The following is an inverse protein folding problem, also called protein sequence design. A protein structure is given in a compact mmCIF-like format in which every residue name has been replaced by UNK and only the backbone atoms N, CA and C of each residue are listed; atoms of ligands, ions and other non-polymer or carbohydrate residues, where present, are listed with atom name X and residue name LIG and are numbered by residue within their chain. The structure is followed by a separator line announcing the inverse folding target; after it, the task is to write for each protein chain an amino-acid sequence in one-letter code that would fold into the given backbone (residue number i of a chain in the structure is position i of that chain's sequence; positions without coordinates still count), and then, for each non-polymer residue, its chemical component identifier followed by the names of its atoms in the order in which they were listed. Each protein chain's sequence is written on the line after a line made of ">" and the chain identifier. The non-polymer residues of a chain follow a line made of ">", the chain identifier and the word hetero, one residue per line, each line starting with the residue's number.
data_IF_574303876680
#
_entry.id   IF_574303876680
#
_cell.length_a   1.000
_cell.length_b   1.000
_cell.length_c   1.000
_cell.angle_alpha   90.00
_cell.angle_beta   90.00
_cell.angle_gamma   90.00
#
_symmetry.space_group_name_H-M   'P 1'
#
loop_
_entity.id
_entity.type
_entity.pdbx_description
1 polymer ?
#
# COMPACT_ATOMS: atom_id res chain seq x y z
N UNK A 1 -9.12 -9.90 11.21
CA UNK A 1 -8.88 -8.55 10.64
C UNK A 1 -9.50 -7.29 11.03
N UNK A 2 -9.06 -6.19 11.40
CA UNK A 2 -10.23 -4.77 11.26
C UNK A 2 -11.08 -4.82 10.02
N UNK A 3 -12.52 -4.40 10.20
CA UNK A 3 -13.57 -4.51 8.88
C UNK A 3 -13.75 -3.27 9.24
N UNK A 4 -13.85 -2.12 10.31
CA UNK A 4 -14.91 -1.23 10.15
C UNK A 4 -13.70 -0.23 10.27
N UNK A 5 -14.19 0.43 9.54
CA UNK A 5 -14.18 2.02 8.99
C UNK A 5 -13.05 2.46 10.37
N UNK A 6 -13.42 3.01 11.48
CA UNK A 6 -13.29 3.58 12.96
C UNK A 6 -12.32 2.75 13.53
N UNK A 7 -12.27 1.69 12.84
CA UNK A 7 -10.86 0.94 14.02
C UNK A 7 -9.77 1.30 12.86
N UNK A 8 -9.96 0.88 11.35
CA UNK A 8 -8.67 1.25 10.85
C UNK A 8 -8.36 2.31 10.90
N UNK A 9 -9.05 3.58 11.19
CA UNK A 9 -8.55 5.00 11.56
C UNK A 9 -8.00 4.85 12.82
N UNK A 10 -8.38 4.18 13.56
CA UNK A 10 -8.20 4.84 14.79
C UNK A 10 -6.79 3.71 14.83
N UNK A 11 -6.75 2.66 14.58
CA UNK A 11 -5.66 1.80 14.37
C UNK A 11 -4.16 2.55 14.21
N UNK A 12 -4.53 3.67 12.65
CA UNK A 12 -3.69 4.41 12.21
C UNK A 12 -3.57 5.24 12.93
N UNK A 13 -4.32 6.51 13.57
CA UNK A 13 -3.73 7.39 14.42
C UNK A 13 -2.49 6.69 15.50
N UNK A 14 -3.28 5.50 16.29
CA UNK A 14 -2.71 4.78 17.27
C UNK A 14 -1.06 4.65 17.10
N UNK A 15 -0.98 4.19 15.57
CA UNK A 15 0.77 3.44 15.38
C UNK A 15 1.63 4.86 15.16
N UNK A 16 0.65 6.23 14.29
CA UNK A 16 1.38 7.27 13.79
C UNK A 16 1.57 7.71 15.23
N UNK A 17 1.19 8.15 16.21
CA UNK A 17 0.99 8.95 17.62
C UNK A 17 2.19 8.25 18.37
N UNK A 18 2.40 6.49 18.41
CA UNK A 18 3.60 5.79 18.71
C UNK A 18 5.17 6.25 18.02
N UNK A 19 5.07 6.63 17.04
CA UNK A 19 5.85 7.04 16.04
C UNK A 19 6.19 6.22 14.98
N UNK A 20 5.15 5.29 14.14
CA UNK A 20 5.28 4.89 13.14
C UNK A 20 5.98 5.52 11.95
N UNK A 21 6.95 4.99 11.42
CA UNK A 21 7.55 5.61 10.00
C UNK A 21 6.57 5.51 8.99
N UNK A 22 6.26 3.86 9.02
CA UNK A 22 4.80 3.45 8.22
C UNK A 22 4.09 2.85 8.54
N UNK A 23 2.99 2.56 7.57
CA UNK A 23 1.72 2.43 8.16
C UNK A 23 1.62 1.41 7.28
N UNK A 24 0.81 -0.06 7.23
CA UNK A 24 0.91 -1.20 6.80
C UNK A 24 -0.63 -1.96 6.59
N UNK A 25 -0.75 -1.94 5.35
CA UNK A 25 -2.34 -2.78 6.05
C UNK A 25 -2.94 -4.04 6.70
N UNK A 26 -2.12 -5.46 5.89
CA UNK A 26 -1.97 -6.37 6.49
C UNK A 26 -0.56 -7.35 6.53
N UNK A 27 -0.72 -8.54 6.77
CA UNK A 27 0.37 -9.31 6.58
C UNK A 27 0.68 -10.03 5.51
N UNK A 28 -0.48 -10.50 5.28
CA UNK A 28 -0.49 -10.80 3.65
C UNK A 28 -0.66 -12.35 3.75
N UNK A 29 -1.14 -12.81 5.21
CA UNK A 29 -1.54 -14.32 5.24
C UNK A 29 -3.03 -14.59 5.79
N UNK A 30 -3.86 -13.76 6.01
CA UNK A 30 -5.31 -13.78 6.01
C UNK A 30 -6.18 -13.30 4.88
N UNK A 31 -7.32 -13.97 5.61
CA UNK A 31 -8.51 -14.21 3.96
C UNK A 31 -8.77 -12.54 3.51
N UNK A 32 -8.37 -10.97 3.96
CA UNK A 32 -8.72 -9.92 3.91
C UNK A 32 -7.64 -8.94 3.86
N UNK A 33 -6.83 -9.04 2.62
CA UNK A 33 -5.87 -8.07 3.07
C UNK A 33 -5.89 -6.74 1.97
N UNK A 34 -5.07 -5.94 1.76
CA UNK A 34 -5.36 -4.84 0.84
C UNK A 34 -6.29 -4.50 0.27
N UNK A 35 -7.36 -3.38 0.73
CA UNK A 35 -8.42 -2.99 -0.24
C UNK A 35 -8.37 -1.47 -0.89
N UNK A 36 -8.68 -1.23 -1.77
CA UNK A 36 -8.82 0.58 -1.89
C UNK A 36 -9.50 1.24 -1.13
N UNK A 37 -10.51 0.73 -0.37
CA UNK A 37 -11.07 1.47 0.75
C UNK A 37 -10.10 1.67 2.18
N UNK A 38 -9.34 0.45 2.24
CA UNK A 38 -8.45 0.25 3.64
C UNK A 38 -7.33 1.17 3.74
N UNK A 39 -6.77 1.30 2.12
CA UNK A 39 -5.65 2.23 1.98
C UNK A 39 -5.69 3.45 2.06
N UNK A 40 -7.17 3.89 1.23
CA UNK A 40 -8.06 5.52 1.37
C UNK A 40 -7.95 6.01 2.65
N UNK A 41 -8.43 5.09 3.75
CA UNK A 41 -8.87 5.36 4.92
C UNK A 41 -7.41 5.56 5.79
N UNK A 42 -6.42 4.76 5.43
CA UNK A 42 -5.65 5.50 6.07
C UNK A 42 -4.71 5.71 5.49
N UNK A 43 -4.20 6.42 4.21
CA UNK A 43 -3.78 7.51 3.61
C UNK A 43 -4.24 8.87 4.00
N UNK A 44 -5.69 8.93 4.50
CA UNK A 44 -6.25 10.29 4.67
C UNK A 44 -5.91 10.26 6.03
N UNK A 45 -5.57 9.43 7.16
CA UNK A 45 -5.22 9.45 8.69
C UNK A 45 -4.04 10.76 8.29
N UNK A 46 -2.65 10.07 7.62
CA UNK A 46 -1.90 10.54 7.13
C UNK A 46 -1.63 12.02 7.01
N UNK A 47 -2.57 12.34 6.12
CA UNK A 47 -3.01 13.74 5.44
C UNK A 47 -3.32 14.73 6.52
N UNK A 48 -4.43 13.83 7.11
CA UNK A 48 -5.52 14.81 8.28
C UNK A 48 -4.61 14.75 9.51
N UNK A 49 -3.74 14.20 9.64
CA UNK A 49 -3.04 14.25 10.94
C UNK A 49 -1.36 15.50 10.09
N UNK A 50 -1.37 15.70 9.28
CA UNK A 50 -0.11 16.71 8.67
C UNK A 50 1.09 15.83 8.61
N UNK A 51 1.55 14.58 8.77
CA UNK A 51 2.66 13.60 8.72
C UNK A 51 2.96 13.23 7.75
N UNK A 52 2.34 13.39 6.38
CA UNK A 52 2.41 12.89 5.10
C UNK A 52 4.44 13.15 4.67
N UNK A 53 4.92 14.24 5.55
CA UNK A 53 6.56 14.19 5.44
C UNK A 53 7.37 13.33 5.72
N UNK A 54 6.49 12.47 6.44
CA UNK A 54 7.50 11.98 7.98
C UNK A 54 7.04 10.25 7.44
N UNK A 55 5.33 9.96 7.40
CA UNK A 55 5.08 8.61 7.15
C UNK A 55 4.69 8.08 6.29
N UNK A 56 4.82 7.27 5.60
CA UNK A 56 5.17 6.46 4.53
C UNK A 56 3.31 5.43 4.26
N UNK A 57 3.19 4.62 3.29
CA UNK A 57 1.97 3.97 3.53
C UNK A 57 2.85 2.62 2.60
N UNK A 58 1.85 1.57 2.92
CA UNK A 58 2.65 -0.03 2.48
C UNK A 58 1.14 -0.42 2.13
N UNK A 59 0.73 -1.18 1.36
CA UNK A 59 -0.10 -2.03 0.61
C UNK A 59 0.44 -2.90 0.51
N UNK A 60 -0.29 -3.89 1.66
CA UNK A 60 0.40 -5.43 1.37
C UNK A 60 -0.94 -6.08 1.13
N UNK A 61 -0.78 -7.53 0.42
CA UNK A 61 -1.59 -8.53 0.03
C UNK A 61 -2.61 -8.29 -0.92
N UNK A 62 -2.64 -9.11 -2.10
CA UNK A 62 -3.46 -8.69 -2.49
C UNK A 62 -2.98 -8.00 -4.16
N UNK A 63 -2.31 -7.03 -4.15
CA UNK A 63 -1.79 -6.73 -5.44
C UNK A 63 -0.92 -7.55 -5.96
N UNK A 64 -1.76 -7.98 -7.40
CA UNK A 64 -1.01 -9.09 -8.14
C UNK A 64 -0.71 -8.84 -9.53
N UNK A 65 -1.53 -7.30 -9.82
CA UNK A 65 -1.26 -6.90 -11.53
C UNK A 65 -0.80 -5.30 -11.19
N UNK A 66 -0.27 -4.99 -12.81
CA UNK A 66 -0.27 -3.41 -12.92
C UNK A 66 -1.32 -2.97 -12.70
N UNK A 67 -2.54 -2.77 -12.70
CA UNK A 67 -3.72 -2.68 -12.69
C UNK A 67 -3.88 -2.68 -11.64
N UNK A 68 -3.86 -3.35 -10.74
CA UNK A 68 -4.20 -3.36 -9.19
C UNK A 68 -3.58 -2.40 -8.60
N UNK A 69 -1.80 -2.19 -8.86
CA UNK A 69 -0.77 -1.41 -8.28
C UNK A 69 -1.31 0.05 -8.65
N UNK A 70 -1.73 0.41 -10.10
CA UNK A 70 -2.10 1.65 -10.11
C UNK A 70 -3.71 2.63 -9.25
N UNK A 71 -4.40 1.59 -9.18
CA UNK A 71 -5.69 1.58 -8.04
C UNK A 71 -5.08 2.47 -6.62
N UNK A 72 -4.03 1.94 -6.39
CA UNK A 72 -3.31 2.45 -5.02
C UNK A 72 -2.79 3.41 -5.17
N UNK A 73 -2.22 3.65 -6.08
CA UNK A 73 -1.14 5.22 -6.52
C UNK A 73 -2.00 5.87 -6.71
N UNK A 74 -3.29 5.39 -7.78
CA UNK A 74 -4.08 7.11 -8.36
C UNK A 74 -4.80 7.57 -6.37
N UNK A 75 -4.86 6.59 -5.73
CA UNK A 75 -5.34 7.46 -4.15
C UNK A 75 -4.61 7.94 -3.58
N UNK A 76 -3.28 7.41 -3.66
CA UNK A 76 -1.63 8.37 -2.98
C UNK A 76 -1.93 9.57 -4.16
N UNK A 77 -1.70 9.56 -5.47
CA UNK A 77 -2.09 11.12 -5.96
C UNK A 77 -2.96 11.86 -5.76
N UNK A 78 -4.47 11.31 -5.71
CA UNK A 78 -5.09 12.40 -5.39
C UNK A 78 -5.29 12.95 -3.92
N UNK A 79 -4.42 11.90 -3.19
CA UNK A 79 -4.63 13.03 -1.28
C UNK A 79 -3.33 13.29 -1.29
N UNK A 80 -2.13 13.39 -2.14
CA UNK A 80 -0.71 13.75 -1.78
C UNK A 80 -0.35 14.88 -2.92
N UNK A 81 -0.75 14.48 -4.31
CA UNK A 81 0.08 14.67 -5.77
C UNK A 81 1.11 13.53 -6.28
N UNK A 82 1.34 13.51 -7.49
CA UNK A 82 2.41 12.94 -8.00
C UNK A 82 3.39 12.54 -7.68
N UNK A 83 4.15 13.14 -7.18
CA UNK A 83 5.51 13.42 -6.40
C UNK A 83 5.47 13.27 -5.06
N UNK A 84 4.26 12.42 -4.54
CA UNK A 84 4.33 12.11 -2.70
C UNK A 84 4.73 10.61 -2.84
N UNK A 85 4.38 9.58 -4.06
CA UNK A 85 4.75 8.31 -3.66
C UNK A 85 6.05 8.20 -4.02
N UNK A 86 6.99 8.26 -3.30
CA UNK A 86 8.73 7.72 -3.29
C UNK A 86 8.81 6.43 -2.96
N UNK A 87 10.23 6.57 -2.88
CA UNK A 87 10.45 4.68 -2.01
C UNK A 87 10.73 5.14 -0.61
N UNK A 88 10.26 6.49 0.23
CA UNK A 88 10.38 6.81 1.42
C UNK A 88 8.82 6.99 1.72
N UNK A 89 8.19 7.58 0.83
CA UNK A 89 6.59 7.49 1.39
C UNK A 89 6.25 6.37 1.07
N UNK A 90 6.05 5.81 0.23
CA UNK A 90 5.21 4.05 -0.61
C UNK A 90 5.89 3.24 -0.64
N UNK A 91 5.49 1.71 -0.40
CA UNK A 91 5.87 1.06 -0.87
C UNK A 91 5.23 -0.49 -1.09
N UNK A 92 5.03 -1.26 -2.53
CA UNK A 92 4.31 -2.64 -2.23
C UNK A 92 4.64 -3.64 -1.59
N UNK A 93 4.00 -3.98 -0.61
CA UNK A 93 3.86 -5.46 -0.05
C UNK A 93 3.59 -6.62 -0.22
N UNK A 94 3.85 -7.07 -2.35
CA UNK A 94 3.56 -8.20 -2.82
C UNK A 94 5.14 -9.25 -3.23
N UNK A 95 4.52 -10.43 -3.75
CA UNK A 95 5.66 -11.47 -3.99
C UNK A 95 5.56 -11.62 -5.96
N UNK A 96 3.45 -11.55 -6.05
CA UNK A 96 3.31 -11.93 -7.65
C UNK A 96 3.75 -10.42 -8.35
N UNK A 97 3.43 -9.54 -7.70
CA UNK A 97 3.28 -8.64 -8.79
C UNK A 97 4.58 -8.07 -9.65
N UNK A 98 5.55 -8.46 -9.23
CA UNK A 98 7.23 -8.18 -9.62
C UNK A 98 6.82 -8.90 -11.33
N UNK A 99 6.60 -9.80 -11.84
CA UNK A 99 6.22 -11.18 -12.60
C UNK A 99 5.03 -10.08 -13.66
N UNK A 100 4.29 -9.57 -12.94
CA UNK A 100 3.22 -9.19 -13.99
C UNK A 100 4.26 -7.51 -14.58
N UNK A 101 4.35 -6.86 -13.46
CA UNK A 101 5.32 -5.46 -14.00
C UNK A 101 5.98 -5.37 -14.56
N UNK A 102 6.97 -6.78 -14.82
CA UNK A 102 7.87 -7.39 -15.96
C UNK A 102 7.59 -7.52 -17.07
N UNK A 103 6.46 -8.73 -17.01
CA UNK A 103 5.73 -8.44 -18.22
C UNK A 103 4.68 -7.19 -18.79
N UNK A 104 4.32 -6.23 -18.02
CA UNK A 104 4.10 -5.02 -18.84
C UNK A 104 4.92 -4.47 -19.18
N UNK A 105 6.33 -4.31 -18.61
CA UNK A 105 7.44 -3.55 -19.36
C UNK A 105 8.01 -4.39 -20.54
N UNK A 106 7.17 -5.50 -20.77
CA UNK A 106 7.82 -6.31 -22.20
C UNK A 106 9.26 -7.24 -21.80
N UNK A 107 9.64 -7.81 -20.65
CA UNK A 107 10.57 -8.50 -20.08
C UNK A 107 10.25 -9.81 -19.91
N UNK A 108 9.18 -10.28 -20.56
CA UNK A 108 8.44 -11.43 -20.16
C UNK A 108 8.97 -12.84 -21.33
N UNK A 109 10.28 -13.09 -20.86
CA UNK A 109 10.92 -14.65 -21.10
C UNK A 109 11.53 -15.20 -20.09
N UNK A 110 11.77 -14.48 -18.96
CA UNK A 110 12.51 -15.16 -17.67
C UNK A 110 11.38 -16.04 -16.94
N UNK A 111 11.55 -17.26 -17.01
CA UNK A 111 10.65 -17.80 -16.00
C UNK A 111 10.93 -16.89 -14.84
N UNK A 112 9.64 -16.41 -13.93
CA UNK A 112 9.95 -16.11 -12.66
C UNK A 112 10.22 -17.62 -11.69
N UNK A 113 11.23 -18.11 -11.53
CA UNK A 113 11.79 -18.69 -10.51
C UNK A 113 11.82 -18.43 -9.05
N UNK A 114 10.55 -17.73 -8.96
CA UNK A 114 10.07 -17.38 -7.31
C UNK A 114 9.67 -18.92 -6.70
N UNK A 115 10.31 -19.34 -6.37
CA UNK A 115 9.95 -20.89 -5.67
C UNK A 115 9.42 -20.60 -4.08
N UNK A 116 9.37 -19.15 -3.75
CA UNK A 116 8.83 -18.52 -2.34
C UNK A 116 7.09 -19.04 -2.10
#
# INVERSE_FOLDING_TARGET
>A
ELKDEALIRKASEISIKAGADFIKTSTGKVAVNATPESARIMMEVIRDMGVEKTVGFKPAGGVRTAEDAQKYLAIADELFGADWADARHYRFGASSLLASLLKALGHGDGKSASSY
#
